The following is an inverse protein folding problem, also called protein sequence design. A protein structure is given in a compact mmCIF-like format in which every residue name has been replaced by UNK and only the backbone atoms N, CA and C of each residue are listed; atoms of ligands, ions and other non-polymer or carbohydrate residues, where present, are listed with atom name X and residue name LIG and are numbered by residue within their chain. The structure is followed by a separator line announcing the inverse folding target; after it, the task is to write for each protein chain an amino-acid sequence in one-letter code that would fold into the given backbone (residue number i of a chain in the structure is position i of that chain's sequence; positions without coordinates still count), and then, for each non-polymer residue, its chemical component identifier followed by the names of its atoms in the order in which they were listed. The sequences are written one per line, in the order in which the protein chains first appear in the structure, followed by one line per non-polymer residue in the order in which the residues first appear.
data_IF_143822562789
#
_entry.id   IF_143822562789
#
_cell.length_a   1.000
_cell.length_b   1.000
_cell.length_c   1.000
_cell.angle_alpha   90.00
_cell.angle_beta   90.00
_cell.angle_gamma   90.00
#
_symmetry.space_group_name_H-M   'P 1'
#
loop_
_entity.id
_entity.type
_entity.pdbx_description
1 polymer ?
#
# COMPACT_ATOMS: atom_id res chain seq x y z
N UNK A 1 15.30 -22.43 34.80
CA UNK A 1 14.53 -22.97 33.66
C UNK A 1 13.52 -21.71 33.56
N UNK A 2 14.06 -21.14 31.93
CA UNK A 2 14.08 -19.37 31.39
C UNK A 2 12.38 -19.79 30.66
N UNK A 3 11.25 -19.35 31.11
CA UNK A 3 10.40 -19.84 30.28
C UNK A 3 10.54 -18.76 29.10
N UNK A 4 10.41 -19.44 27.97
CA UNK A 4 10.39 -18.72 26.99
C UNK A 4 9.50 -18.75 26.37
N UNK A 5 9.05 -16.85 26.18
CA UNK A 5 7.41 -16.69 25.99
C UNK A 5 6.90 -17.06 24.68
N UNK A 6 5.80 -17.64 25.21
CA UNK A 6 4.74 -18.36 24.07
C UNK A 6 5.10 -17.30 22.97
N UNK A 7 5.59 -17.80 21.30
CA UNK A 7 5.13 -16.92 20.48
C UNK A 7 5.78 -15.54 20.25
N UNK A 8 7.21 -15.55 20.32
CA UNK A 8 7.74 -14.37 19.57
C UNK A 8 6.86 -13.88 18.01
N UNK A 9 6.30 -14.06 17.58
CA UNK A 9 5.95 -13.47 16.26
C UNK A 9 4.35 -13.50 16.48
N UNK A 10 3.76 -12.57 15.82
CA UNK A 10 2.11 -12.77 15.58
C UNK A 10 1.46 -12.98 14.06
N UNK A 11 0.52 -13.22 13.75
CA UNK A 11 0.12 -13.55 12.83
C UNK A 11 -0.30 -11.72 11.81
N UNK A 12 -0.10 -11.60 11.16
CA UNK A 12 -0.73 -10.32 10.62
C UNK A 12 -1.39 -10.40 9.13
N UNK A 13 -1.94 -9.58 8.61
CA UNK A 13 -2.57 -9.59 7.36
C UNK A 13 -1.73 -9.14 6.00
N UNK A 14 -0.70 -7.69 6.41
CA UNK A 14 0.16 -7.10 5.54
C UNK A 14 1.21 -7.31 6.67
N UNK A 15 2.40 -7.03 5.43
CA UNK A 15 3.69 -6.69 5.75
C UNK A 15 4.38 -5.47 4.81
N UNK A 16 4.71 -4.39 5.15
CA UNK A 16 5.63 -4.36 4.27
C UNK A 16 7.06 -4.33 3.82
N UNK A 17 7.58 -4.84 2.64
CA UNK A 17 8.65 -5.06 2.06
C UNK A 17 9.99 -5.16 3.16
N UNK A 18 10.29 -3.53 3.49
CA UNK A 18 11.17 -3.36 3.99
C UNK A 18 12.38 -4.04 5.48
N UNK A 19 13.07 -5.21 5.22
CA UNK A 19 12.72 -5.87 6.83
C UNK A 19 12.04 -7.59 6.55
N UNK A 20 11.47 -7.41 5.23
CA UNK A 20 10.49 -8.35 5.13
C UNK A 20 11.68 -9.60 4.49
N UNK A 21 11.22 -11.21 5.21
CA UNK A 21 11.96 -12.09 3.95
C UNK A 21 10.65 -13.42 3.78
N UNK A 22 10.92 -14.01 2.74
CA UNK A 22 9.87 -14.20 2.01
C UNK A 22 10.59 -16.09 1.78
N UNK A 23 10.01 -16.88 1.95
CA UNK A 23 10.19 -18.44 1.71
C UNK A 23 9.91 -18.40 0.50
N UNK A 24 11.31 -18.95 -0.40
CA UNK A 24 11.33 -19.25 -1.61
C UNK A 24 10.21 -20.03 -2.57
N UNK A 25 10.48 -21.12 -1.47
CA UNK A 25 9.65 -22.30 -2.16
C UNK A 25 8.23 -21.63 -2.18
N UNK A 26 7.42 -20.81 -1.28
CA UNK A 26 6.06 -19.73 -1.09
C UNK A 26 6.16 -18.80 -2.65
N UNK A 27 7.75 -18.20 -2.60
CA UNK A 27 7.44 -17.26 -4.04
C UNK A 27 7.26 -17.50 -5.25
N UNK A 28 8.07 -19.26 -5.53
CA UNK A 28 8.06 -19.55 -6.72
C UNK A 28 6.48 -20.30 -6.97
N UNK A 29 6.04 -20.70 -5.70
CA UNK A 29 4.87 -21.07 -5.84
C UNK A 29 3.32 -20.26 -6.19
N UNK A 30 3.33 -18.99 -5.42
CA UNK A 30 2.64 -17.54 -5.96
C UNK A 30 2.89 -17.18 -6.93
N UNK A 31 3.96 -16.62 -7.47
CA UNK A 31 4.45 -15.75 -8.16
C UNK A 31 5.47 -14.88 -7.70
N UNK A 32 6.07 -14.41 -8.76
CA UNK A 32 6.50 -12.77 -8.03
C UNK A 32 6.16 -11.73 -8.22
N UNK A 33 6.59 -10.52 -7.56
CA UNK A 33 5.82 -9.23 -7.39
C UNK A 33 4.97 -8.67 -8.74
N UNK A 34 4.19 -8.25 -8.75
CA UNK A 34 3.46 -7.85 -9.63
C UNK A 34 4.00 -6.39 -9.90
N UNK A 35 5.13 -6.59 -11.18
CA UNK A 35 5.78 -5.60 -11.87
C UNK A 35 5.06 -4.29 -12.32
N UNK A 36 3.85 -4.17 -12.51
CA UNK A 36 2.99 -3.66 -13.28
C UNK A 36 2.26 -2.37 -12.28
N UNK A 37 2.59 -2.71 -10.65
CA UNK A 37 2.46 -1.81 -9.53
C UNK A 37 3.89 -0.93 -9.60
N UNK A 38 4.58 -1.48 -9.67
CA UNK A 38 6.18 -0.65 -9.67
C UNK A 38 5.91 0.04 -7.91
N UNK A 39 5.23 0.76 -7.75
CA UNK A 39 5.23 0.99 -6.11
C UNK A 39 3.67 1.49 -5.64
N UNK A 40 3.52 1.51 -4.30
CA UNK A 40 2.65 1.65 -3.29
C UNK A 40 1.49 0.26 -3.50
N UNK A 41 1.00 0.04 -2.38
CA UNK A 41 0.67 -1.29 -2.88
C UNK A 41 1.12 -2.39 -3.04
N UNK A 42 2.12 -3.11 -3.76
CA UNK A 42 2.89 -3.95 -4.30
C UNK A 42 3.07 -5.25 -3.16
N UNK A 43 3.28 -4.99 -2.05
CA UNK A 43 3.38 -5.56 -0.77
C UNK A 43 2.18 -6.25 -0.57
N UNK A 44 1.42 -5.05 -0.28
CA UNK A 44 -0.12 -5.49 0.19
C UNK A 44 -0.59 -6.49 -0.92
N UNK A 45 -0.37 -6.68 -1.55
CA UNK A 45 -0.79 -7.13 -3.18
C UNK A 45 -0.39 -8.38 -2.77
N UNK A 46 1.15 -8.90 -2.82
CA UNK A 46 1.65 -10.13 -2.54
C UNK A 46 1.73 -10.64 -1.20
N UNK A 47 0.99 -10.27 -0.09
CA UNK A 47 0.27 -10.86 1.18
C UNK A 47 -0.49 -11.13 0.96
N UNK A 48 -1.40 -10.40 0.09
CA UNK A 48 -2.92 -11.42 0.32
C UNK A 48 -2.83 -12.27 -0.70
N UNK A 49 -1.72 -12.63 -2.17
CA UNK A 49 -1.53 -13.87 -2.72
C UNK A 49 -0.75 -15.05 -1.85
N UNK A 50 -0.38 -14.61 -0.53
CA UNK A 50 0.36 -15.05 0.18
C UNK A 50 -0.87 -16.16 0.99
N UNK A 51 -1.57 -15.30 1.75
CA UNK A 51 -2.44 -15.93 2.34
C UNK A 51 -3.78 -16.83 1.59
N UNK A 52 -4.30 -16.09 0.37
CA UNK A 52 -4.80 -16.66 -0.61
C UNK A 52 -4.77 -17.86 -1.23
N UNK A 53 -3.22 -18.65 -1.10
CA UNK A 53 -2.62 -19.66 -1.23
C UNK A 53 -1.97 -20.51 -0.14
N UNK A 54 -2.58 -20.15 1.19
CA UNK A 54 -2.59 -21.17 2.58
C UNK A 54 -1.48 -20.63 3.14
N UNK A 55 -0.21 -19.51 2.54
CA UNK A 55 0.40 -19.32 3.39
C UNK A 55 0.31 -17.81 4.63
N UNK A 56 0.87 -18.40 5.91
CA UNK A 56 1.07 -17.42 6.58
C UNK A 56 2.10 -16.02 6.73
N UNK A 57 1.24 -15.07 7.14
CA UNK A 57 2.29 -13.63 7.09
C UNK A 57 2.64 -13.59 8.91
N UNK A 58 3.51 -13.30 8.63
CA UNK A 58 4.02 -13.32 10.31
C UNK A 58 5.19 -12.25 10.58
N UNK A 59 4.69 -11.50 11.73
CA UNK A 59 5.75 -10.52 12.02
C UNK A 59 5.91 -10.88 13.47
N UNK A 60 7.86 -10.74 13.56
CA UNK A 60 8.70 -10.71 14.73
C UNK A 60 8.30 -9.45 15.65
N UNK A 61 7.94 -9.58 16.95
CA UNK A 61 7.92 -8.49 17.81
C UNK A 61 9.18 -7.92 18.37
N UNK A 62 10.37 -8.68 18.67
CA UNK A 62 11.48 -8.05 18.92
C UNK A 62 12.08 -8.06 18.04
N UNK A 63 12.12 -7.99 16.66
CA UNK A 63 13.33 -7.09 16.02
C UNK A 63 12.03 -5.89 15.42
N UNK A 64 13.23 -4.60 15.64
CA UNK A 64 13.00 -3.57 15.04
C UNK A 64 13.92 -2.78 14.27
N UNK A 65 13.23 -2.85 12.84
CA UNK A 65 13.93 -2.04 12.22
C UNK A 65 13.46 -0.43 11.86
N UNK A 66 14.75 0.28 11.59
CA UNK A 66 14.74 1.70 11.80
C UNK A 66 14.85 1.98 10.26
N UNK A 67 13.29 2.68 9.74
CA UNK A 67 13.19 3.19 8.82
C UNK A 67 12.27 4.57 8.38
N UNK A 68 13.19 5.40 7.72
CA UNK A 68 12.53 6.49 7.30
C UNK A 68 11.43 6.39 6.31
N UNK A 69 10.35 7.05 7.07
CA UNK A 69 8.99 7.25 6.34
C UNK A 69 8.86 8.41 5.14
N UNK A 70 10.39 8.64 4.77
CA UNK A 70 10.09 10.45 4.04
C UNK A 70 9.59 11.27 4.47
N UNK A 71 9.66 12.75 4.00
CA UNK A 71 9.29 14.14 4.39
C UNK A 71 7.74 13.70 4.45
N UNK A 72 6.77 13.07 5.55
CA UNK A 72 5.84 13.38 6.03
C UNK A 72 5.51 14.71 6.92
N UNK A 73 4.26 15.69 6.88
CA UNK A 73 3.92 16.77 7.37
C UNK A 73 2.61 16.39 8.46
N UNK A 74 2.90 16.35 9.17
CA UNK A 74 1.13 16.63 9.95
C UNK A 74 0.68 17.82 10.01
N UNK A 75 -0.68 17.98 9.51
CA UNK A 75 -1.31 18.73 9.21
C UNK A 75 -3.06 18.65 9.80
N UNK A 76 -3.36 19.97 10.11
CA UNK A 76 -4.85 19.62 10.61
C UNK A 76 -5.57 19.99 9.75
N UNK A 77 -7.00 19.24 9.80
CA UNK A 77 -7.88 18.80 8.76
C UNK A 77 -9.06 19.21 9.64
N UNK A 78 -9.66 20.03 9.93
CA UNK A 78 -11.26 20.49 11.29
C UNK A 78 -10.68 19.62 12.11
N UNK A 79 -11.15 19.06 12.44
CA UNK A 79 -10.51 18.27 14.02
C UNK A 79 -9.71 17.23 13.94
N UNK A 80 -9.32 16.27 12.67
CA UNK A 80 -8.61 15.34 12.82
C UNK A 80 -6.79 15.63 12.17
N UNK A 81 -5.97 15.48 12.69
CA UNK A 81 -4.58 15.23 12.39
C UNK A 81 -4.30 14.39 11.31
N UNK A 82 -3.78 15.24 10.03
CA UNK A 82 -3.56 13.79 8.98
C UNK A 82 -2.38 14.02 8.23
N UNK A 83 -1.78 12.83 7.80
CA UNK A 83 -0.06 12.94 7.08
C UNK A 83 -0.38 13.53 5.44
N UNK A 84 0.17 14.73 5.40
CA UNK A 84 0.51 14.98 4.28
C UNK A 84 2.02 14.58 3.67
N UNK A 85 2.11 13.80 2.94
CA UNK A 85 3.31 13.23 2.48
C UNK A 85 4.22 14.10 1.12
N UNK A 86 3.49 14.86 0.47
CA UNK A 86 3.74 15.65 -0.74
C UNK A 86 4.71 15.08 -1.54
N UNK A 87 3.80 14.09 -1.84
CA UNK A 87 4.38 13.12 -2.78
C UNK A 87 4.48 13.64 -4.32
N UNK A 88 5.55 13.25 -5.45
CA UNK A 88 5.56 13.68 -6.25
C UNK A 88 4.19 13.40 -7.54
N UNK A 89 3.83 14.43 -8.59
CA UNK A 89 3.08 13.62 -9.40
C UNK A 89 3.14 11.92 -9.59
N UNK A 90 4.33 11.83 -10.29
CA UNK A 90 4.94 10.13 -10.59
C UNK A 90 4.35 9.61 -9.60
N UNK A 91 4.68 9.83 -8.53
CA UNK A 91 4.15 8.82 -7.49
C UNK A 91 2.56 8.74 -6.98
N UNK A 92 1.97 9.79 -7.03
CA UNK A 92 0.56 10.07 -7.06
C UNK A 92 -0.16 9.32 -7.94
N UNK A 93 0.49 9.18 -9.03
CA UNK A 93 -0.55 8.02 -10.43
C UNK A 93 -0.13 7.08 -9.82
N UNK A 94 0.73 6.42 -9.39
CA UNK A 94 0.89 4.90 -8.70
C UNK A 94 -0.46 4.87 -7.96
N UNK A 95 -0.14 5.63 -6.68
CA UNK A 95 -0.88 5.44 -5.27
C UNK A 95 -2.48 5.15 -6.06
N UNK A 96 -2.68 6.81 -6.71
CA UNK A 96 -4.16 6.42 -7.59
C UNK A 96 -4.93 5.22 -8.39
N UNK A 97 -3.77 5.22 -9.31
CA UNK A 97 -3.72 3.80 -9.71
C UNK A 97 -3.77 2.37 -8.98
N UNK A 98 -3.46 2.09 -8.34
CA UNK A 98 -2.85 1.14 -7.30
C UNK A 98 -3.99 1.10 -6.62
N UNK A 99 -4.53 1.91 -5.45
CA UNK A 99 -5.86 1.99 -4.96
C UNK A 99 -6.90 1.08 -5.70
N UNK A 100 -7.12 1.07 -7.16
CA UNK A 100 -8.07 0.64 -7.65
C UNK A 100 -7.62 -0.62 -8.39
N UNK A 101 -6.63 -0.29 -8.83
CA UNK A 101 -5.94 -1.64 -9.71
C UNK A 101 -5.74 -3.18 -8.56
N UNK A 102 -5.31 -2.75 -7.41
CA UNK A 102 -5.15 -4.16 -6.74
C UNK A 102 -7.05 -4.77 -6.45
N UNK A 103 -7.44 -3.96 -5.61
CA UNK A 103 -9.22 -4.35 -5.71
C UNK A 103 -9.75 -4.89 -6.92
N UNK A 104 -9.56 -4.46 -7.78
CA UNK A 104 -10.04 -4.50 -8.69
C UNK A 104 -9.38 -6.16 -9.63
N UNK A 105 -8.01 -6.57 -9.82
CA UNK A 105 -7.30 -7.79 -9.88
C UNK A 105 -8.04 -8.67 -9.12
N UNK A 106 -7.97 -8.43 -8.24
CA UNK A 106 -8.88 -9.59 -6.99
C UNK A 106 -10.36 -9.94 -6.95
N UNK A 107 -10.80 -8.79 -7.17
CA UNK A 107 -12.18 -8.74 -7.27
C UNK A 107 -13.29 -8.72 -5.59
N UNK A 108 -12.31 -7.42 -5.25
CA UNK A 108 -12.40 -7.52 -4.17
C UNK A 108 -13.51 -6.08 -3.86
N UNK A 109 -14.08 -6.20 -3.99
CA UNK A 109 -15.34 -5.06 -4.35
C UNK A 109 -15.58 -3.84 -3.08
N UNK A 110 -15.31 -4.47 -2.08
CA UNK A 110 -15.57 -3.29 -0.85
C UNK A 110 -14.06 -2.62 -0.72
N UNK A 111 -13.04 -2.97 -1.10
CA UNK A 111 -11.70 -2.64 -1.49
C UNK A 111 -11.58 -1.25 -2.33
N UNK A 112 -12.57 -2.15 -3.46
CA UNK A 112 -12.28 -0.97 -4.53
C UNK A 112 -13.42 0.15 -4.21
N UNK A 113 -14.16 -0.17 -3.71
CA UNK A 113 -15.34 1.26 -3.35
C UNK A 113 -14.24 2.04 -2.14
N UNK A 114 -13.17 1.49 -1.09
CA UNK A 114 -12.55 2.05 -0.54
C UNK A 114 -11.59 3.23 -1.15
N UNK A 115 -10.69 2.23 -1.92
CA UNK A 115 -9.64 2.98 -3.22
C UNK A 115 -10.14 3.96 -3.76
N UNK A 116 -11.71 3.95 -4.40
CA UNK A 116 -12.33 4.58 -5.11
C UNK A 116 -12.11 6.05 -3.92
N UNK A 117 -12.45 6.39 -2.85
CA UNK A 117 -12.96 6.96 -1.62
C UNK A 117 -11.60 7.47 -1.01
N UNK A 118 -10.12 6.84 -1.12
CA UNK A 118 -9.00 7.28 -1.31
C UNK A 118 -8.59 8.03 -2.15
N UNK A 119 -8.68 7.92 -3.53
CA UNK A 119 -8.43 8.66 -4.46
C UNK A 119 -9.32 9.94 -4.38
N UNK A 120 -10.47 10.32 -4.03
CA UNK A 120 -10.78 11.72 -3.36
C UNK A 120 -10.41 12.25 -2.27
N UNK A 121 -10.10 11.88 -1.70
CA UNK A 121 -9.24 12.02 -0.07
C UNK A 121 -8.04 12.66 -0.43
N UNK A 122 -6.94 12.06 -1.54
CA UNK A 122 -6.03 12.27 -2.56
C UNK A 122 -5.90 13.66 -2.80
N UNK A 123 -7.35 13.60 -4.35
CA UNK A 123 -7.34 15.25 -4.43
C UNK A 123 -7.34 16.15 -3.59
N UNK A 124 -8.44 15.96 -2.22
CA UNK A 124 -8.92 17.29 -1.54
C UNK A 124 -7.58 17.30 -0.71
N UNK A 125 -6.76 16.75 -0.26
CA UNK A 125 -5.57 16.76 0.83
C UNK A 125 -4.56 17.51 -0.28
N UNK A 126 -4.42 17.11 -1.81
CA UNK A 126 -3.43 18.38 -2.63
C UNK A 126 -4.01 19.19 -2.66
N UNK A 127 -4.83 19.69 -3.18
CA UNK A 127 -5.79 21.26 -3.49
C UNK A 127 -5.73 21.84 -2.19
N UNK A 128 -5.69 21.39 -0.85
CA UNK A 128 -5.61 22.02 0.07
C UNK A 128 -4.40 22.01 1.10
N UNK A 129 -3.29 21.02 1.05
CA UNK A 129 -1.97 21.53 1.18
C UNK A 129 -0.74 21.03 0.31
N UNK A 130 -0.71 21.09 -0.56
CA UNK A 130 0.43 20.93 -1.04
C UNK A 130 0.62 21.55 -2.67
N UNK A 131 1.98 22.12 -2.78
CA UNK A 131 2.04 22.52 -4.35
C UNK A 131 2.23 21.43 -5.62
N UNK A 132 2.03 22.66 -6.56
CA UNK A 132 2.01 21.92 -7.72
C UNK A 132 0.67 20.54 -8.14
N UNK A 133 -0.12 22.20 -7.51
CA UNK A 133 -1.93 21.29 -7.51
C UNK A 133 -2.60 20.57 -8.95
N UNK A 134 -2.08 21.48 -9.75
CA UNK A 134 -2.44 21.08 -11.32
C UNK A 134 -2.00 19.44 -11.43
N UNK A 135 -0.17 19.73 -11.90
CA UNK A 135 0.44 17.92 -12.29
C UNK A 135 -0.01 16.95 -11.54
N UNK A 136 0.14 17.48 -9.92
CA UNK A 136 -0.51 16.32 -9.25
C UNK A 136 -1.94 15.48 -9.25
N UNK A 137 -2.93 16.34 -9.47
CA UNK A 137 -3.91 16.56 -9.71
C UNK A 137 -4.46 15.65 -10.78
N UNK A 138 -4.10 16.22 -12.13
CA UNK A 138 -3.86 15.50 -13.68
C UNK A 138 -3.37 14.10 -13.32
N UNK A 139 -1.94 13.95 -12.66
CA UNK A 139 -1.54 12.28 -12.64
C UNK A 139 -2.47 11.30 -11.54
N UNK A 140 -3.41 12.06 -9.84
CA UNK A 140 -3.99 11.38 -9.93
C UNK A 140 -5.38 11.15 -10.91
N UNK A 141 -5.98 11.64 -11.54
CA UNK A 141 -7.17 11.21 -12.20
C UNK A 141 -6.57 10.48 -13.58
N UNK A 142 -5.41 10.36 -13.84
CA UNK A 142 -4.86 9.77 -15.31
C UNK A 142 -4.61 8.02 -14.64
N UNK A 143 -3.93 8.01 -12.85
CA UNK A 143 -3.71 6.74 -12.76
C UNK A 143 -5.16 5.71 -12.40
N UNK A 144 -5.90 7.10 -11.68
CA UNK A 144 -7.46 6.73 -11.61
C UNK A 144 -7.93 5.88 -13.02
N UNK A 145 -8.08 6.30 -14.19
CA UNK A 145 -8.31 6.11 -15.12
C UNK A 145 -7.88 4.80 -15.59
N UNK A 146 -6.83 4.95 -15.52
CA UNK A 146 -5.65 3.74 -16.18
C UNK A 146 -5.87 2.67 -15.44
N UNK A 147 -6.22 2.27 -14.10
CA UNK A 147 -6.20 1.16 -13.31
C UNK A 147 -7.64 0.15 -13.90
N UNK A 148 -8.58 0.96 -14.55
CA UNK A 148 -9.62 0.42 -14.88
C UNK A 148 -9.78 -0.18 -16.91
N UNK A 149 -8.08 0.26 -17.47
CA UNK A 149 -7.61 -0.42 -18.45
C UNK A 149 -6.70 -1.49 -18.52
N UNK A 150 -6.14 -1.49 -17.15
CA UNK A 150 -5.09 -2.51 -17.03
C UNK A 150 -5.93 -3.88 -16.92
N UNK A 151 -6.97 -4.31 -17.32
CA UNK A 151 -7.13 -6.01 -17.29
C UNK A 151 -6.78 -6.82 -18.05
N UNK A 152 -5.95 -7.40 -17.48
CA UNK A 152 -5.21 -9.14 -17.59
C UNK A 152 -6.09 -9.87 -17.01
#
# INVERSE_FOLDING_TARGET
VGHRPQNDYEHVKTCITSGAFSNIAAWKNIGEYDESMFIDSVDFEYCYRMRKYGYGVIQVRDVKLLHELGNSQKKRFLFWKINVTGHSAFRKYYIARNNVYYPLKHHLYLHLIRGNIRNICLIIITVLYEDDKKGKIASVFKGWKDAYKVRK
#
